data_IF_428245892672
#
_entry.id   IF_428245892672
#
_cell.length_a   1.000
_cell.length_b   1.000
_cell.length_c   1.000
_cell.angle_alpha   90.00
_cell.angle_beta   90.00
_cell.angle_gamma   90.00
#
_symmetry.space_group_name_H-M   'P 1'
#
loop_
_entity.id
_entity.type
_entity.pdbx_description
1 polymer ?
#
# COMPACT_ATOMS: atom_id res chain seq x y z
N UNK A 1 10.76 23.33 -7.64
CA UNK A 1 10.78 22.69 -8.02
C UNK A 1 9.76 21.94 -7.73
N UNK A 2 8.22 22.06 -8.44
CA UNK A 2 6.68 21.17 -8.51
C UNK A 2 6.77 21.12 -10.07
N UNK A 3 7.28 20.01 -10.71
CA UNK A 3 7.01 19.58 -12.31
C UNK A 3 6.18 18.52 -12.18
N UNK A 4 5.23 17.83 -11.57
CA UNK A 4 4.59 16.91 -11.58
C UNK A 4 2.76 17.62 -11.79
N UNK A 5 2.47 17.68 -13.07
CA UNK A 5 1.20 18.44 -13.27
C UNK A 5 0.00 17.31 -12.68
N UNK A 6 0.30 15.95 -11.95
CA UNK A 6 -0.69 15.12 -11.27
C UNK A 6 0.49 14.76 -10.03
N UNK A 7 -0.21 15.34 -8.79
CA UNK A 7 0.54 14.23 -7.63
C UNK A 7 -0.89 13.35 -7.45
N UNK A 8 -0.45 12.20 -7.20
CA UNK A 8 -1.26 11.01 -6.95
C UNK A 8 -1.77 11.27 -5.73
N UNK A 9 -3.55 11.38 -5.63
CA UNK A 9 -4.04 10.95 -3.96
C UNK A 9 -3.43 9.84 -3.05
N UNK A 10 -2.66 9.51 -3.24
CA UNK A 10 -2.54 7.94 -2.92
C UNK A 10 -0.88 8.37 -2.82
N UNK A 11 -0.21 9.40 -2.72
CA UNK A 11 0.79 10.20 -2.49
C UNK A 11 1.04 11.02 -1.22
N UNK A 12 -0.16 11.48 -0.73
CA UNK A 12 -0.37 12.81 -0.12
C UNK A 12 -0.46 12.46 1.07
N UNK A 13 -1.01 11.22 1.73
CA UNK A 13 -1.07 10.62 3.09
C UNK A 13 0.48 10.12 3.69
N UNK A 14 1.28 9.47 3.15
CA UNK A 14 2.24 8.98 3.21
C UNK A 14 3.20 10.66 2.97
N UNK A 15 3.23 11.69 2.77
CA UNK A 15 4.19 12.91 2.86
C UNK A 15 3.95 13.10 3.83
N UNK A 16 2.38 13.61 4.23
CA UNK A 16 2.06 14.24 5.39
C UNK A 16 2.39 13.65 6.66
N UNK A 17 2.23 12.01 6.46
CA UNK A 17 2.43 11.28 7.66
C UNK A 17 4.13 11.17 7.99
N UNK A 18 5.15 11.26 6.97
CA UNK A 18 6.28 11.19 7.07
C UNK A 18 6.79 12.89 6.96
N UNK A 19 5.98 13.47 6.88
CA UNK A 19 6.82 14.94 7.39
C UNK A 19 6.43 14.99 8.91
N UNK A 20 5.30 15.15 9.42
CA UNK A 20 4.91 14.81 10.68
C UNK A 20 5.83 14.04 12.00
N UNK A 21 6.45 12.59 11.39
CA UNK A 21 6.71 11.96 12.40
C UNK A 21 8.61 12.39 12.14
N UNK A 22 8.88 12.48 10.37
CA UNK A 22 10.23 12.60 10.80
C UNK A 22 10.95 14.08 10.91
N UNK A 23 10.76 15.09 10.43
CA UNK A 23 10.92 16.21 9.67
C UNK A 23 10.28 17.11 10.59
N UNK A 24 8.98 17.29 11.22
CA UNK A 24 8.63 18.72 12.25
C UNK A 24 8.57 18.24 13.40
N UNK A 25 9.31 16.76 13.89
CA UNK A 25 9.22 16.30 15.49
C UNK A 25 10.38 17.46 15.82
N UNK A 26 10.76 17.94 16.82
CA UNK A 26 11.47 19.03 17.90
C UNK A 26 12.59 18.29 17.80
N UNK A 27 13.35 18.76 17.86
CA UNK A 27 14.78 18.49 18.24
C UNK A 27 15.36 18.75 20.15
N UNK A 28 16.66 18.53 20.49
CA UNK A 28 17.07 18.84 21.53
C UNK A 28 17.69 20.16 20.78
N UNK A 29 18.41 19.63 19.70
CA UNK A 29 19.26 20.80 18.91
C UNK A 29 18.36 21.75 18.33
N UNK A 30 17.59 21.93 18.41
CA UNK A 30 16.60 22.85 17.00
C UNK A 30 16.42 24.23 18.35
N UNK A 31 17.14 25.32 17.36
CA UNK A 31 17.27 26.45 18.27
C UNK A 31 15.36 26.74 18.77
N UNK A 32 15.15 27.51 19.38
CA UNK A 32 14.17 28.23 19.86
C UNK A 32 12.49 29.11 18.37
N UNK A 33 13.36 29.01 17.52
CA UNK A 33 13.22 29.52 16.74
C UNK A 33 12.63 28.74 15.07
N UNK A 34 13.50 27.50 15.30
CA UNK A 34 13.31 26.44 14.39
C UNK A 34 12.08 25.75 15.36
N UNK A 35 11.82 25.67 16.41
CA UNK A 35 11.39 24.71 17.28
C UNK A 35 9.53 25.37 17.10
N UNK A 36 9.86 26.59 17.08
CA UNK A 36 8.15 27.48 16.60
C UNK A 36 7.71 27.05 15.11
N UNK A 37 8.50 26.98 14.43
CA UNK A 37 8.12 26.92 13.16
C UNK A 37 7.82 25.73 12.91
N UNK A 38 8.45 24.54 13.27
CA UNK A 38 8.15 23.15 13.37
C UNK A 38 6.45 22.85 13.51
N UNK A 39 6.51 23.61 15.14
CA UNK A 39 5.13 23.28 15.58
C UNK A 39 4.14 23.78 14.80
N UNK A 40 4.23 24.98 14.34
CA UNK A 40 3.29 26.01 14.01
C UNK A 40 2.82 25.12 12.28
N UNK A 41 3.88 24.53 11.43
CA UNK A 41 3.69 23.90 10.73
C UNK A 41 3.06 22.32 10.89
N UNK A 42 3.48 22.10 11.55
CA UNK A 42 3.04 20.65 12.40
C UNK A 42 1.12 20.73 12.29
N UNK A 43 0.93 21.69 13.69
CA UNK A 43 -0.62 22.11 14.08
C UNK A 43 -1.15 22.14 12.49
N UNK A 44 -0.87 23.26 11.83
CA UNK A 44 -1.73 23.70 10.22
C UNK A 44 -1.98 22.05 9.55
N UNK A 45 -0.78 21.11 9.64
CA UNK A 45 -0.75 19.58 9.03
C UNK A 45 -2.01 18.95 9.67
N UNK A 46 -2.01 18.97 11.05
CA UNK A 46 -2.95 18.27 12.01
C UNK A 46 -4.11 18.82 11.34
N UNK A 47 -4.29 20.05 11.45
CA UNK A 47 -5.82 20.81 11.06
C UNK A 47 -6.50 20.06 10.33
N UNK A 48 -5.51 20.67 9.09
CA UNK A 48 -6.11 20.10 7.64
C UNK A 48 -6.59 18.48 7.32
N UNK A 49 -5.29 18.07 7.47
CA UNK A 49 -5.30 16.49 7.25
C UNK A 49 -5.81 15.92 7.89
N UNK A 50 -5.83 15.84 9.45
CA UNK A 50 -7.15 15.38 10.69
C UNK A 50 -6.32 14.09 11.06
N UNK A 51 -4.94 13.60 10.80
CA UNK A 51 -4.16 12.06 10.17
C UNK A 51 -4.31 11.35 11.26
N UNK A 52 -4.33 11.53 12.35
CA UNK A 52 -5.23 10.61 13.61
C UNK A 52 -6.43 10.65 13.74
N UNK A 53 -7.48 11.06 12.89
CA UNK A 53 -8.78 11.12 13.65
C UNK A 53 -9.80 9.73 13.15
N UNK A 54 -10.43 9.46 13.59
CA UNK A 54 -10.99 7.98 13.10
C UNK A 54 -11.63 8.83 11.50
N UNK A 55 -12.59 9.90 11.50
CA UNK A 55 -13.07 10.03 10.32
C UNK A 55 -11.80 10.31 9.22
N UNK A 56 -10.66 10.33 9.23
CA UNK A 56 -10.32 10.38 8.04
C UNK A 56 -9.70 8.81 7.64
N UNK A 57 -10.21 7.30 8.13
CA UNK A 57 -10.23 6.13 7.72
C UNK A 57 -10.59 6.44 6.51
N UNK A 58 -11.78 6.83 6.46
CA UNK A 58 -12.68 7.24 5.01
C UNK A 58 -12.01 8.17 3.89
N UNK A 59 -11.43 8.70 4.19
CA UNK A 59 -10.35 9.87 2.97
C UNK A 59 -9.69 9.09 2.17
N UNK A 60 -10.44 9.57 0.92
CA UNK A 60 -9.61 9.71 -0.03
C UNK A 60 -8.18 9.54 -0.64
N UNK A 61 -7.44 10.19 0.65
CA UNK A 61 -5.91 10.47 0.32
C UNK A 61 -5.40 8.61 1.15
N UNK A 62 -5.81 8.74 2.09
CA UNK A 62 -5.67 7.36 2.82
C UNK A 62 -6.52 6.02 2.15
N UNK A 63 -7.36 6.54 1.74
CA UNK A 63 -8.06 5.42 1.18
C UNK A 63 -7.41 4.68 -0.33
N UNK A 64 -6.96 5.73 -0.63
CA UNK A 64 -5.74 5.53 -2.25
C UNK A 64 -4.44 5.04 -1.93
N UNK A 65 -3.83 5.45 -0.53
CA UNK A 65 -2.73 5.04 -0.18
C UNK A 65 -2.66 3.78 0.17
N UNK A 66 -3.76 3.07 1.20
CA UNK A 66 -3.89 1.74 1.15
C UNK A 66 -3.84 1.02 0.02
N UNK A 67 -4.82 1.46 -1.22
CA UNK A 67 -5.06 0.62 -2.55
C UNK A 67 -3.51 0.30 -3.20
N UNK A 68 -2.41 1.78 -2.42
CA UNK A 68 -1.09 1.82 -3.77
C UNK A 68 -0.11 0.33 -3.14
N UNK A 69 0.18 -0.32 -4.11
CA UNK A 69 1.05 -1.11 -3.72
C UNK A 69 2.72 -0.79 -2.80
N UNK A 70 2.74 0.35 -3.41
CA UNK A 70 4.09 0.79 -2.89
C UNK A 70 3.84 0.89 -1.34
N UNK A 71 2.94 1.28 -1.00
CA UNK A 71 2.70 0.98 0.92
C UNK A 71 2.14 0.55 1.26
N UNK A 72 1.64 -1.09 1.12
CA UNK A 72 1.74 -1.80 1.60
C UNK A 72 2.31 -2.28 2.88
N UNK A 73 3.38 -2.54 2.37
CA UNK A 73 4.60 -2.18 3.72
C UNK A 73 4.47 -1.58 4.57
N UNK A 74 4.40 0.16 4.31
CA UNK A 74 4.76 1.16 5.29
C UNK A 74 3.71 0.99 6.31
N UNK A 75 4.16 1.37 7.77
CA UNK A 75 4.03 1.04 8.89
C UNK A 75 3.23 2.97 9.44
N UNK A 76 2.68 3.24 8.23
CA UNK A 76 1.79 4.75 8.76
C UNK A 76 0.49 4.43 9.56
N UNK A 77 0.11 3.27 9.17
CA UNK A 77 -1.31 2.84 9.48
C UNK A 77 -1.37 1.38 10.57
N UNK A 78 -1.77 1.75 11.71
CA UNK A 78 -1.82 0.75 12.82
C UNK A 78 -2.50 -0.37 12.51
N UNK A 79 -2.34 -1.61 12.74
CA UNK A 79 -3.12 -2.92 12.59
C UNK A 79 -5.25 -2.67 12.38
N UNK A 80 -5.27 -1.60 13.35
CA UNK A 80 -6.85 -1.42 13.60
C UNK A 80 -7.01 -0.62 12.83
N UNK A 81 -6.35 0.23 12.55
CA UNK A 81 -6.73 1.19 11.33
C UNK A 81 -6.81 0.50 10.18
N UNK A 82 -5.58 -0.39 9.47
CA UNK A 82 -6.28 -0.86 8.01
C UNK A 82 -7.60 -2.07 8.24
N UNK A 83 -7.84 -2.16 9.32
CA UNK A 83 -8.76 -3.23 10.03
C UNK A 83 -10.24 -2.96 9.59
N UNK A 84 -9.96 -1.45 10.05
CA UNK A 84 -11.38 -0.58 9.95
C UNK A 84 -11.65 0.03 9.08
N UNK A 85 -10.20 0.22 8.17
CA UNK A 85 -10.46 0.59 6.58
C UNK A 85 -10.70 -0.17 5.32
N UNK A 86 -10.07 -1.30 6.21
CA UNK A 86 -11.18 -2.73 4.83
C UNK A 86 -12.55 -2.39 5.24
N UNK A 87 -12.70 -3.11 6.57
CA UNK A 87 -14.24 -2.86 6.63
C UNK A 87 -14.97 -1.82 6.07
N UNK A 88 -14.78 -0.64 5.85
CA UNK A 88 -15.45 0.24 5.20
C UNK A 88 -15.44 0.60 4.21
N UNK A 89 -14.15 0.06 3.32
CA UNK A 89 -13.93 -0.42 2.04
C UNK A 89 -15.00 -1.16 1.25
N UNK A 90 -15.52 -2.91 2.04
CA UNK A 90 -16.53 -3.33 1.76
C UNK A 90 -17.53 -2.81 1.54
N UNK A 91 -18.29 -2.16 2.61
CA UNK A 91 -19.06 -1.69 3.17
C UNK A 91 -19.49 -0.19 1.58
N UNK A 92 -18.31 0.24 1.06
CA UNK A 92 -18.34 0.87 -0.08
C UNK A 92 -18.66 0.31 -1.18
N UNK A 93 -18.33 -0.78 -1.26
CA UNK A 93 -17.77 -2.35 -2.61
C UNK A 93 -19.43 -2.30 -2.98
N UNK A 94 -20.00 -2.91 -1.84
CA UNK A 94 -21.66 -3.59 -1.86
C UNK A 94 -22.47 -2.64 -2.24
N UNK A 95 -22.15 -1.24 -2.12
CA UNK A 95 -22.76 0.02 -2.83
C UNK A 95 -22.54 0.30 -4.17
N UNK A 96 -21.59 -0.09 -4.70
CA UNK A 96 -20.79 -0.09 -6.20
C UNK A 96 -21.68 -1.48 -7.27
N UNK A 97 -23.01 -1.05 -7.73
CA UNK A 97 -22.98 -2.01 -8.96
C UNK A 97 -22.17 -2.10 -9.78
N UNK A 98 -21.38 -3.63 -9.67
CA UNK A 98 -20.46 -4.72 -10.32
C UNK A 98 -21.60 -4.20 -11.80
N UNK A 99 -20.74 -3.03 -12.66
CA UNK A 99 -21.38 -3.56 -14.24
C UNK A 99 -21.28 -5.02 -14.55
N UNK A 100 -22.04 -5.45 -14.63
CA UNK A 100 -21.67 -6.93 -15.37
C UNK A 100 -21.00 -6.68 -16.47
N UNK A 101 -20.07 -6.55 -16.71
CA UNK A 101 -19.38 -7.03 -18.15
C UNK A 101 -19.35 -8.00 -18.61
N UNK A 102 -20.57 -8.24 -19.26
CA UNK A 102 -21.33 -8.92 -20.46
C UNK A 102 -20.05 -9.02 -21.52
N UNK A 103 -19.12 -9.85 -21.69
CA UNK A 103 -18.56 -10.02 -22.12
C UNK A 103 -18.99 -9.51 -23.80
N UNK A 104 -18.87 -8.58 -24.59
CA UNK A 104 -19.50 -8.34 -25.83
C UNK A 104 -18.13 -9.03 -26.83
N UNK A 105 -18.38 -10.42 -27.33
CA UNK A 105 -17.48 -11.32 -28.09
C UNK A 105 -17.64 -10.40 -29.71
N UNK A 106 -17.49 -9.11 -29.96
CA UNK A 106 -17.68 -8.22 -31.16
C UNK A 106 -16.31 -7.33 -31.22
N UNK A 107 -15.40 -7.59 -31.22
CA UNK A 107 -14.33 -7.06 -31.96
C UNK A 107 -12.94 -6.78 -31.98
N UNK A 108 -12.32 -7.48 -31.57
CA UNK A 108 -10.41 -7.89 -31.00
C UNK A 108 -9.92 -7.76 -32.42
N UNK A 109 -9.46 -6.71 -32.25
CA UNK A 109 -8.42 -6.89 -33.48
C UNK A 109 -6.83 -7.35 -33.22
N UNK A 110 -6.48 -8.37 -33.60
CA UNK A 110 -5.66 -9.10 -33.41
C UNK A 110 -4.30 -8.60 -32.89
N UNK A 111 -3.69 -7.84 -31.91
CA UNK A 111 -1.91 -7.69 -32.25
C UNK A 111 -1.50 -8.47 -31.61
N UNK A 112 -0.24 -9.03 -32.42
CA UNK A 112 0.51 -10.13 -32.37
C UNK A 112 1.41 -10.08 -31.45
N UNK A 113 1.37 -10.94 -30.23
CA UNK A 113 2.24 -11.07 -29.42
C UNK A 113 3.80 -11.27 -29.71
N UNK A 114 4.60 -10.76 -29.13
CA UNK A 114 5.55 -11.33 -29.52
C UNK A 114 6.26 -12.28 -28.44
N UNK A 115 6.43 -13.38 -28.74
CA UNK A 115 7.09 -14.42 -28.15
C UNK A 115 8.36 -14.03 -27.59
N UNK A 116 8.32 -14.05 -26.11
CA UNK A 116 9.10 -14.10 -25.31
C UNK A 116 9.30 -15.23 -24.70
N UNK A 117 10.18 -16.37 -25.86
CA UNK A 117 10.76 -17.87 -25.57
C UNK A 117 12.19 -18.06 -25.66
N UNK A 118 12.86 -17.11 -24.14
CA UNK A 118 14.36 -17.11 -24.23
C UNK A 118 14.53 -17.17 -22.55
N UNK A 119 13.81 -17.29 -21.70
CA UNK A 119 14.18 -17.32 -19.93
C UNK A 119 13.35 -18.55 -19.53
N UNK A 120 13.22 -19.36 -19.55
CA UNK A 120 13.02 -20.70 -18.86
C UNK A 120 14.23 -22.02 -19.29
N UNK A 121 15.23 -22.03 -19.13
CA UNK A 121 16.40 -23.17 -18.73
C UNK A 121 15.61 -23.89 -17.25
N UNK A 122 15.05 -24.59 -17.19
CA UNK A 122 15.27 -25.82 -16.07
C UNK A 122 15.92 -26.83 -16.80
N UNK A 123 16.85 -27.18 -15.96
CA UNK A 123 17.56 -28.74 -16.16
C UNK A 123 16.71 -29.78 -15.42
N UNK A 124 15.58 -30.43 -16.23
CA UNK A 124 15.54 -31.37 -16.04
C UNK A 124 16.63 -32.63 -15.89
N UNK A 125 16.46 -33.37 -14.02
CA UNK A 125 16.92 -34.69 -14.11
C UNK A 125 17.18 -35.09 -12.94
N UNK A 126 16.12 -35.90 -12.39
CA UNK A 126 16.71 -36.62 -11.42
C UNK A 126 17.05 -37.02 -10.15
N UNK A 127 16.22 -37.26 -8.70
CA UNK A 127 16.38 -38.68 -7.79
C UNK A 127 15.14 -38.57 -7.07
N UNK A 128 14.70 -39.83 -7.75
CA UNK A 128 13.81 -40.57 -6.47
C UNK A 128 14.40 -41.13 -5.74
N UNK A 129 14.30 -41.54 -3.92
CA UNK A 129 13.47 -42.85 -4.03
C UNK A 129 12.89 -43.28 -2.93
N UNK A 130 11.89 -44.20 -3.41
CA UNK A 130 10.89 -45.01 -2.24
C UNK A 130 11.55 -45.69 -1.46
N UNK A 131 10.94 -45.41 0.25
CA UNK A 131 10.43 -47.30 0.39
C UNK A 131 11.49 -46.86 2.17
N UNK A 132 10.76 -47.31 2.82
CA UNK A 132 11.28 -48.49 4.44
C UNK A 132 11.47 -47.26 5.16
N UNK A 133 9.99 -47.37 5.83
CA UNK A 133 10.53 -47.10 7.58
C UNK A 133 10.28 -48.17 7.91
N UNK A 134 11.27 -48.42 8.54
CA UNK A 134 11.36 -49.65 9.32
C UNK A 134 11.38 -49.69 11.18
N UNK A 135 11.19 -50.84 11.43
CA UNK A 135 11.04 -50.80 13.35
C UNK A 135 12.73 -50.32 13.98
N UNK A 136 12.29 -49.53 14.99
CA UNK A 136 13.88 -49.50 16.09
C UNK A 136 13.05 -49.70 17.29
N UNK A 137 13.34 -50.88 17.82
CA UNK A 137 13.05 -51.03 19.47
C UNK A 137 14.26 -50.66 20.22
N UNK A 138 14.11 -50.34 21.06
CA UNK A 138 15.36 -50.68 22.20
C UNK A 138 16.03 -51.05 22.61
N UNK A 139 17.08 -50.93 22.86
CA UNK A 139 18.18 -51.38 24.60
C UNK A 139 17.23 -50.25 25.57
#
# INVERSE_FOLDING_TARGET
MCSDKHVASSDIYPVVWGLLINSLSCSSDDSASMSRVKETIRDDLKRRFRPYASETVASIPVVTSLLNIRYKRLNFLTAELKKSMRAALEEMMEEVPLRDHTRDERQQPETKRPRYSFLIRFPDKCFKPRGRVGLVHLP
#
